data_IF_000535003661
#
_entry.id   IF_000535003661
#
_cell.length_a   1.000
_cell.length_b   1.000
_cell.length_c   1.000
_cell.angle_alpha   90.00
_cell.angle_beta   90.00
_cell.angle_gamma   90.00
#
_symmetry.space_group_name_H-M   'P 1'
#
loop_
_entity.id
_entity.type
_entity.pdbx_description
1 polymer ?
#
# COMPACT_ATOMS: atom_id res chain seq x y z
N UNK A 1 -9.76 37.18 -63.68
CA UNK A 1 -9.94 36.79 -62.48
C UNK A 1 -11.06 35.69 -62.21
N UNK A 2 -10.53 34.86 -62.42
CA UNK A 2 -11.16 33.61 -62.45
C UNK A 2 -11.16 33.02 -60.36
N UNK A 3 -12.27 32.86 -60.29
CA UNK A 3 -12.29 32.37 -58.89
C UNK A 3 -12.69 30.71 -58.37
N UNK A 4 -11.77 29.87 -57.86
CA UNK A 4 -11.95 28.47 -58.19
C UNK A 4 -12.93 27.93 -57.46
N UNK A 5 -13.84 28.06 -57.93
CA UNK A 5 -15.07 26.60 -56.88
C UNK A 5 -14.75 25.60 -56.20
N UNK A 6 -14.66 25.74 -54.98
CA UNK A 6 -13.98 24.84 -54.22
C UNK A 6 -15.09 23.47 -54.31
N UNK A 7 -13.97 22.57 -54.67
CA UNK A 7 -14.83 20.96 -54.73
C UNK A 7 -15.28 20.75 -53.37
N UNK A 8 -16.13 20.37 -52.73
CA UNK A 8 -16.88 19.90 -51.36
C UNK A 8 -16.38 18.61 -51.48
N UNK A 9 -15.24 18.44 -50.34
CA UNK A 9 -15.22 16.74 -49.95
C UNK A 9 -16.39 15.21 -50.42
N UNK A 10 -15.77 14.23 -51.51
CA UNK A 10 -16.96 13.71 -52.18
C UNK A 10 -17.48 13.05 -50.79
N UNK A 11 -18.55 12.94 -50.54
CA UNK A 11 -19.66 12.02 -49.17
C UNK A 11 -18.99 11.00 -48.85
N UNK A 12 -18.56 9.91 -49.33
CA UNK A 12 -17.53 8.79 -49.38
C UNK A 12 -16.04 9.28 -48.47
N UNK A 13 -15.68 10.18 -49.28
CA UNK A 13 -14.31 10.62 -48.21
C UNK A 13 -14.53 11.25 -46.74
N UNK A 14 -15.67 11.93 -46.29
CA UNK A 14 -15.99 12.86 -45.56
C UNK A 14 -16.68 11.64 -44.45
N UNK A 15 -17.38 10.47 -45.00
CA UNK A 15 -17.63 9.17 -43.86
C UNK A 15 -16.46 8.54 -44.13
N UNK A 16 -15.49 8.22 -44.98
CA UNK A 16 -14.52 7.34 -44.36
C UNK A 16 -13.26 8.04 -43.52
N UNK A 17 -13.40 9.28 -43.11
CA UNK A 17 -12.74 10.25 -42.23
C UNK A 17 -13.24 10.03 -41.37
N UNK A 18 -14.83 10.33 -41.15
CA UNK A 18 -15.44 10.19 -39.64
C UNK A 18 -15.35 9.01 -39.54
N UNK A 19 -15.24 8.05 -39.97
CA UNK A 19 -15.17 6.10 -39.63
C UNK A 19 -13.71 5.59 -38.76
N UNK A 20 -12.97 6.69 -39.39
CA UNK A 20 -11.54 6.85 -39.05
C UNK A 20 -11.24 7.40 -37.78
N UNK A 21 -11.74 8.24 -37.95
CA UNK A 21 -12.08 9.73 -36.00
C UNK A 21 -12.84 9.17 -35.45
N UNK A 22 -13.90 8.08 -35.39
CA UNK A 22 -14.77 6.86 -34.76
C UNK A 22 -13.73 5.86 -33.96
N UNK A 23 -12.60 5.51 -34.91
CA UNK A 23 -12.04 4.38 -34.13
C UNK A 23 -10.88 4.84 -33.71
N UNK A 24 -10.26 6.17 -33.74
CA UNK A 24 -9.60 6.69 -32.76
C UNK A 24 -9.91 6.91 -31.44
N UNK A 25 -11.01 7.19 -31.30
CA UNK A 25 -12.07 7.45 -29.94
C UNK A 25 -12.46 6.21 -29.40
N UNK A 26 -12.53 4.65 -30.07
CA UNK A 26 -12.27 3.58 -29.56
C UNK A 26 -11.28 2.78 -29.29
N UNK A 27 -9.93 3.49 -28.32
CA UNK A 27 -8.87 2.90 -27.72
C UNK A 27 -9.47 2.81 -26.35
N UNK A 28 -9.34 1.05 -26.20
CA UNK A 28 -9.52 0.89 -24.82
C UNK A 28 -8.57 1.61 -23.77
N UNK A 29 -9.45 2.49 -23.07
CA UNK A 29 -8.51 2.69 -21.95
C UNK A 29 -8.08 1.01 -21.19
N UNK A 30 -7.36 0.33 -21.39
CA UNK A 30 -6.85 -0.70 -20.59
C UNK A 30 -6.24 -0.31 -19.71
N UNK A 31 -6.98 -0.06 -18.51
CA UNK A 31 -7.18 -0.03 -17.01
C UNK A 31 -6.49 -1.75 -16.89
N UNK A 32 -5.24 -1.59 -16.26
CA UNK A 32 -5.01 -2.92 -16.03
C UNK A 32 -5.44 -3.75 -14.98
N UNK A 33 -5.63 -4.68 -14.90
CA UNK A 33 -6.11 -5.30 -13.52
C UNK A 33 -4.93 -5.07 -12.48
N UNK A 34 -5.17 -4.94 -11.63
CA UNK A 34 -4.33 -4.65 -10.16
C UNK A 34 -3.95 -6.01 -9.90
N UNK A 35 -2.60 -6.04 -9.63
CA UNK A 35 -2.05 -7.46 -9.66
C UNK A 35 -2.08 -7.89 -8.07
N UNK A 36 -2.30 -8.84 -7.95
CA UNK A 36 -2.73 -9.14 -6.18
C UNK A 36 -1.91 -9.66 -6.06
N UNK A 37 -1.03 -9.50 -4.96
CA UNK A 37 -0.03 -10.08 -4.62
C UNK A 37 -0.61 -10.67 -2.86
N UNK A 38 0.33 -11.33 -2.42
CA UNK A 38 0.35 -11.96 -1.15
C UNK A 38 1.80 -11.37 -0.57
N UNK A 39 1.65 -11.31 0.65
CA UNK A 39 2.91 -10.90 1.70
C UNK A 39 4.09 -11.73 1.27
N UNK A 40 4.37 -12.85 0.93
CA UNK A 40 5.47 -14.02 1.15
C UNK A 40 6.19 -12.88 -0.26
N UNK A 41 5.48 -12.07 -1.37
CA UNK A 41 6.06 -11.90 -3.02
C UNK A 41 6.43 -10.55 -2.39
N UNK A 42 6.92 -9.95 -1.08
CA UNK A 42 7.08 -8.82 -0.91
C UNK A 42 8.76 -9.10 -0.34
N UNK A 43 8.97 -10.02 -0.05
CA UNK A 43 9.94 -10.73 0.49
C UNK A 43 11.19 -11.01 -1.10
N UNK A 44 12.34 -10.36 -1.39
CA UNK A 44 12.83 -10.84 -2.50
C UNK A 44 13.87 -12.21 -2.15
N UNK A 45 13.54 -12.39 -3.49
CA UNK A 45 14.48 -14.27 -3.25
C UNK A 45 15.74 -14.37 -2.80
N UNK A 46 16.05 -15.33 -1.93
CA UNK A 46 17.42 -15.07 -0.96
C UNK A 46 17.41 -14.76 -0.05
N UNK A 47 16.62 -13.46 0.07
CA UNK A 47 16.64 -12.77 1.43
C UNK A 47 16.15 -13.51 2.37
N UNK A 48 16.89 -13.41 3.47
CA UNK A 48 16.07 -13.94 4.73
C UNK A 48 14.48 -13.89 5.08
N UNK A 49 13.89 -14.66 5.67
CA UNK A 49 12.58 -14.57 6.02
C UNK A 49 12.48 -14.50 7.50
N UNK A 50 12.57 -13.43 7.84
CA UNK A 50 12.05 -13.26 9.58
C UNK A 50 10.86 -13.82 9.84
N UNK A 51 10.18 -14.47 10.45
CA UNK A 51 9.05 -14.79 11.04
C UNK A 51 8.35 -13.87 12.21
N UNK A 52 7.10 -13.99 12.26
CA UNK A 52 6.73 -12.50 12.79
C UNK A 52 6.83 -13.07 14.41
N UNK A 53 7.45 -12.00 15.26
CA UNK A 53 7.68 -11.82 16.70
C UNK A 53 5.76 -11.58 17.54
N UNK A 54 5.33 -12.99 17.49
CA UNK A 54 3.89 -12.62 18.25
C UNK A 54 3.76 -12.32 19.83
N UNK A 55 5.00 -12.25 20.19
CA UNK A 55 4.90 -11.97 21.49
C UNK A 55 4.35 -10.90 21.92
N UNK A 56 3.18 -11.09 22.84
CA UNK A 56 2.87 -9.31 23.75
C UNK A 56 3.79 -8.49 24.01
N UNK A 57 3.81 -7.30 23.78
CA UNK A 57 4.48 -6.16 24.08
C UNK A 57 4.82 -6.16 26.10
N UNK A 58 3.66 -6.27 26.54
CA UNK A 58 3.68 -6.31 27.81
C UNK A 58 4.57 -7.64 28.68
N UNK A 59 4.55 -8.71 27.92
CA UNK A 59 5.44 -9.81 28.69
C UNK A 59 6.86 -9.81 27.84
N UNK A 60 7.04 -9.27 27.11
CA UNK A 60 8.43 -8.86 26.41
C UNK A 60 9.42 -7.72 27.87
N UNK A 61 8.34 -6.53 28.07
CA UNK A 61 9.12 -5.78 29.21
C UNK A 61 9.10 -5.95 30.28
N UNK A 62 8.33 -7.29 30.91
CA UNK A 62 8.69 -8.34 32.22
C UNK A 62 9.97 -9.30 31.90
N UNK A 63 10.28 -9.27 30.79
CA UNK A 63 11.74 -10.29 30.41
C UNK A 63 12.96 -9.62 30.38
N UNK A 64 12.98 -8.31 30.09
CA UNK A 64 14.12 -7.32 30.16
C UNK A 64 14.46 -6.96 31.37
N UNK A 65 14.72 -7.55 32.58
CA UNK A 65 14.90 -7.01 33.59
C UNK A 65 16.29 -7.55 34.29
N UNK A 66 17.35 -7.75 32.97
CA UNK A 66 18.71 -7.72 33.58
C UNK A 66 19.05 -6.10 33.60
N UNK A 67 19.97 -6.17 34.25
CA UNK A 67 20.86 -4.87 34.77
C UNK A 67 21.42 -3.82 33.89
N UNK A 68 21.25 -4.55 32.09
CA UNK A 68 21.67 -3.62 31.20
C UNK A 68 19.84 -3.20 30.20
N UNK A 69 19.18 -3.22 30.47
CA UNK A 69 17.85 -3.21 30.06
C UNK A 69 16.68 -2.42 30.93
N UNK A 70 17.37 -2.39 32.25
CA UNK A 70 16.81 -1.32 33.31
C UNK A 70 16.96 -0.15 33.06
N UNK A 71 17.83 0.48 32.55
CA UNK A 71 18.28 1.45 32.00
C UNK A 71 17.25 1.80 30.77
N UNK A 72 17.06 0.60 29.90
CA UNK A 72 16.31 1.04 28.74
C UNK A 72 14.57 0.91 29.16
N UNK A 73 14.38 0.09 30.30
CA UNK A 73 13.31 0.47 30.74
C UNK A 73 12.11 1.89 31.27
N UNK A 74 12.84 2.97 32.02
CA UNK A 74 12.70 4.39 31.65
C UNK A 74 12.22 4.84 30.85
N UNK A 75 12.15 4.30 29.50
CA UNK A 75 11.57 4.76 28.27
C UNK A 75 11.18 3.48 27.59
N UNK A 76 10.67 2.82 27.66
CA UNK A 76 9.81 1.77 27.16
C UNK A 76 9.98 1.84 25.75
N UNK A 77 10.68 1.43 25.11
CA UNK A 77 11.30 1.93 23.49
C UNK A 77 9.62 1.53 22.43
N UNK A 78 9.49 2.13 21.93
CA UNK A 78 8.48 1.62 21.02
C UNK A 78 9.05 0.21 20.36
N UNK A 79 8.48 -0.75 20.57
CA UNK A 79 8.49 -2.00 19.73
C UNK A 79 9.68 -2.57 19.39
N UNK A 80 10.62 -2.72 19.36
CA UNK A 80 12.04 -2.67 18.43
C UNK A 80 11.81 -3.77 17.50
N UNK A 81 11.11 -2.92 16.34
CA UNK A 81 11.27 -3.65 14.96
C UNK A 81 12.97 -4.27 14.47
N UNK A 82 12.45 -5.45 14.23
CA UNK A 82 13.51 -6.21 14.13
C UNK A 82 14.82 -6.34 12.68
N UNK A 83 13.98 -5.74 12.09
CA UNK A 83 14.52 -5.96 10.79
C UNK A 83 13.69 -4.59 9.66
N UNK A 84 14.38 -3.17 10.18
CA UNK A 84 13.76 -1.79 10.23
C UNK A 84 13.84 -1.92 8.71
N UNK A 85 15.62 -2.20 8.09
CA UNK A 85 16.00 -2.05 6.46
C UNK A 85 15.80 -3.37 5.86
N UNK A 86 14.74 -4.10 5.57
CA UNK A 86 14.81 -5.40 5.25
C UNK A 86 14.65 -4.96 3.59
N UNK A 87 15.56 -6.51 2.93
CA UNK A 87 15.43 -5.99 1.46
C UNK A 87 14.09 -6.35 1.05
N UNK A 88 14.26 -5.01 -0.33
CA UNK A 88 12.51 -4.77 -0.97
C UNK A 88 12.42 -5.37 -2.58
N UNK A 89 11.92 -5.56 -3.17
CA UNK A 89 11.80 -6.06 -4.25
C UNK A 89 11.71 -5.12 -4.99
N UNK A 90 12.70 -4.47 -6.04
CA UNK A 90 12.33 -3.59 -6.80
C UNK A 90 11.68 -3.09 -7.44
N UNK A 91 11.16 -4.95 -8.25
CA UNK A 91 10.23 -5.00 -9.84
C UNK A 91 8.72 -4.87 -9.40
N UNK A 92 8.22 -4.45 -7.88
CA UNK A 92 7.44 -3.54 -7.28
C UNK A 92 7.18 -2.04 -7.77
N UNK A 93 7.65 -1.80 -8.11
CA UNK A 93 8.15 -0.61 -7.86
C UNK A 93 7.04 0.02 -9.45
N UNK A 94 6.40 1.07 -8.94
CA UNK A 94 5.49 1.46 -9.74
C UNK A 94 4.08 0.34 -10.61
N UNK A 95 4.43 -0.65 -10.03
CA UNK A 95 3.18 -1.75 -9.85
C UNK A 95 2.01 -0.71 -10.08
N UNK A 96 0.54 -1.46 -10.10
CA UNK A 96 -0.86 -1.37 -9.90
C UNK A 96 -0.95 -2.89 -9.38
N UNK A 97 -1.22 -2.98 -8.35
CA UNK A 97 -1.18 -3.79 -7.64
C UNK A 97 -2.48 -3.31 -6.19
N UNK A 98 -3.02 -5.49 -5.92
CA UNK A 98 -4.01 -5.62 -4.43
C UNK A 98 -3.38 -5.95 -3.78
N UNK A 99 -3.35 -6.04 -2.42
CA UNK A 99 -2.71 -6.50 -1.64
C UNK A 99 -3.50 -6.58 0.22
N UNK A 100 -3.92 -7.59 0.64
CA UNK A 100 -4.57 -7.54 2.08
C UNK A 100 -4.16 -7.10 3.37
N UNK A 101 -4.42 -6.95 3.90
CA UNK A 101 -3.73 -6.63 5.60
C UNK A 101 -4.97 -6.49 6.23
N UNK A 102 -4.11 -6.01 7.24
CA UNK A 102 -4.62 -5.05 8.80
C UNK A 102 -3.88 -3.80 8.63
N UNK A 103 -4.62 -2.44 9.04
CA UNK A 103 -4.33 -1.62 9.41
C UNK A 103 -4.25 -0.69 10.71
N UNK A 104 -3.02 -0.56 10.96
CA UNK A 104 -2.65 0.46 12.14
C UNK A 104 -2.45 2.32 11.41
N UNK A 105 -3.61 2.71 12.40
CA UNK A 105 -3.50 3.97 12.22
C UNK A 105 -2.10 4.96 12.66
N UNK A 106 -1.83 5.57 11.72
CA UNK A 106 -1.02 6.66 11.97
C UNK A 106 -1.33 8.31 12.25
N UNK A 107 -2.35 8.24 11.44
CA UNK A 107 -3.25 9.66 11.20
C UNK A 107 -4.65 9.65 11.52
N UNK A 108 -5.75 10.38 12.23
CA UNK A 108 -7.48 10.32 12.60
C UNK A 108 -7.59 11.62 12.11
N UNK A 109 -8.10 11.71 11.47
CA UNK A 109 -9.23 13.19 10.71
C UNK A 109 -9.85 13.37 11.92
N UNK A 110 -10.23 15.19 11.82
CA UNK A 110 -11.64 15.26 12.79
C UNK A 110 -12.75 13.94 12.83
N UNK A 111 -13.50 13.20 11.39
CA UNK A 111 -14.28 12.78 11.34
C UNK A 111 -14.28 11.35 11.98
N UNK A 112 -12.89 10.89 12.63
CA UNK A 112 -13.06 9.93 12.90
C UNK A 112 -12.03 8.58 11.89
N UNK A 113 -11.63 9.09 10.65
CA UNK A 113 -10.91 8.22 9.23
C UNK A 113 -10.05 8.54 9.68
N UNK A 114 -8.73 7.53 9.65
CA UNK A 114 -7.51 7.53 8.67
C UNK A 114 -7.13 7.59 7.72
N UNK A 115 -6.51 8.35 7.63
CA UNK A 115 -5.64 9.26 6.09
C UNK A 115 -4.02 8.44 5.85
N UNK A 116 -3.91 8.42 6.98
CA UNK A 116 -2.29 7.85 6.65
C UNK A 116 -2.07 6.57 7.53
N UNK A 117 -1.51 5.96 7.41
CA UNK A 117 -1.60 4.12 7.65
C UNK A 117 -0.62 3.51 7.57
N UNK A 118 -0.45 2.50 8.19
CA UNK A 118 0.20 0.84 7.82
C UNK A 118 -0.59 0.25 7.33
N UNK A 119 -0.09 -0.60 6.35
CA UNK A 119 -0.81 -1.76 6.29
C UNK A 119 0.42 -3.13 6.73
N UNK A 120 -0.16 -4.13 7.25
CA UNK A 120 0.77 -5.01 8.00
C UNK A 120 -0.24 -6.51 7.80
N UNK A 121 1.03 -7.82 7.99
CA UNK A 121 -0.11 -8.92 7.75
C UNK A 121 -0.84 -9.51 8.33
N UNK A 122 -1.11 -8.89 9.84
CA UNK A 122 -1.29 -9.73 11.16
C UNK A 122 -2.34 -8.63 11.57
N UNK A 123 -2.95 -8.56 12.22
CA UNK A 123 -3.95 -7.96 13.49
C UNK A 123 -2.68 -7.63 14.71
N UNK A 124 -3.01 -6.81 15.39
CA UNK A 124 -2.17 -6.09 16.40
C UNK A 124 -0.59 -5.98 16.31
N UNK A 125 0.00 -5.48 15.36
CA UNK A 125 1.07 -5.50 14.73
C UNK A 125 1.64 -4.23 15.21
N UNK A 126 2.77 -3.82 15.68
CA UNK A 126 2.86 -2.68 15.91
C UNK A 126 2.69 -2.22 17.55
N UNK A 127 1.53 -2.21 17.68
CA UNK A 127 0.32 -2.04 18.90
C UNK A 127 0.53 -2.75 20.12
N UNK A 128 0.52 -4.50 19.84
CA UNK A 128 0.42 -5.19 20.74
C UNK A 128 1.66 -6.22 20.66
N UNK A 129 1.89 -6.53 19.66
CA UNK A 129 2.66 -7.18 19.46
C UNK A 129 4.22 -6.23 18.55
N UNK A 130 5.04 -6.98 18.58
CA UNK A 130 6.46 -6.15 17.63
C UNK A 130 5.81 -5.63 16.18
N UNK A 131 6.72 -4.58 15.20
CA UNK A 131 6.65 -4.45 14.14
C UNK A 131 6.68 -5.45 13.11
N UNK A 132 6.12 -6.42 12.15
CA UNK A 132 6.85 -7.02 11.16
C UNK A 132 7.88 -6.21 10.68
N UNK A 133 9.26 -7.15 9.77
CA UNK A 133 10.50 -6.89 8.96
C UNK A 133 9.96 -5.47 8.14
N UNK A 134 10.35 -4.47 7.42
CA UNK A 134 9.87 -3.40 6.53
C UNK A 134 9.49 -3.72 5.39
N UNK A 135 10.10 -4.53 4.84
CA UNK A 135 9.95 -5.45 3.78
C UNK A 135 8.34 -6.35 3.96
N UNK A 136 7.76 -5.88 4.96
CA UNK A 136 6.51 -6.52 4.94
C UNK A 136 5.38 -5.61 5.50
N UNK A 137 5.78 -4.21 5.84
CA UNK A 137 4.90 -3.01 5.76
C UNK A 137 4.81 -2.34 4.46
N UNK A 138 3.07 -1.55 4.43
CA UNK A 138 3.37 -0.76 3.30
C UNK A 138 2.64 0.47 3.88
N UNK A 139 3.67 1.35 3.77
CA UNK A 139 3.07 3.23 4.27
C UNK A 139 1.96 3.63 3.15
N UNK A 140 0.42 3.62 3.52
CA UNK A 140 -0.40 3.91 2.95
C UNK A 140 -1.22 5.56 3.28
N UNK A 141 -1.43 6.72 1.69
CA UNK A 141 -1.71 7.28 1.83
C UNK A 141 -3.37 7.76 1.23
N UNK A 142 -4.59 7.89 1.83
CA UNK A 142 -5.93 7.75 1.32
C UNK A 142 -6.27 8.85 1.42
N UNK A 143 -7.30 9.43 0.69
CA UNK A 143 -8.31 10.62 0.30
C UNK A 143 -8.97 9.99 1.04
N UNK A 144 -9.85 9.16 0.86
CA UNK A 144 -10.96 8.47 1.13
C UNK A 144 -10.64 8.02 3.35
N UNK A 145 -9.48 7.59 3.33
CA UNK A 145 -9.87 7.24 4.63
C UNK A 145 -10.41 5.94 5.20
N UNK A 146 -10.70 5.58 6.49
CA UNK A 146 -11.30 4.41 6.95
C UNK A 146 -11.60 4.53 8.05
N UNK A 147 -12.54 4.62 8.89
CA UNK A 147 -12.96 4.54 10.00
C UNK A 147 -12.30 3.64 10.67
N UNK A 148 -11.68 4.44 12.14
CA UNK A 148 -10.76 3.94 13.40
C UNK A 148 -11.40 2.38 13.70
N UNK A 149 -13.20 2.70 14.11
CA UNK A 149 -14.19 1.91 14.48
C UNK A 149 -14.10 0.77 13.56
N UNK A 150 -13.73 0.38 12.56
CA UNK A 150 -13.62 -0.79 11.47
C UNK A 150 -12.46 -0.90 11.30
N UNK A 151 -11.59 -0.95 12.09
CA UNK A 151 -9.85 -1.13 11.81
C UNK A 151 -9.86 -2.75 12.41
N UNK A 152 -10.73 -3.18 12.98
CA UNK A 152 -10.48 -4.84 13.51
C UNK A 152 -10.50 -5.58 12.19
N UNK A 153 -10.83 -5.45 11.44
CA UNK A 153 -11.23 -6.81 10.16
C UNK A 153 -9.79 -6.11 9.16
N UNK A 154 -9.41 -7.22 8.38
CA UNK A 154 -8.53 -7.17 7.45
C UNK A 154 -9.52 -6.26 5.96
N UNK A 155 -8.82 -5.44 5.25
CA UNK A 155 -8.69 -5.05 4.05
C UNK A 155 -8.07 -5.37 2.60
N UNK A 156 -8.25 -5.11 1.53
CA UNK A 156 -7.80 -4.78 0.30
C UNK A 156 -7.70 -3.48 0.03
N UNK A 157 -6.64 -3.59 -0.39
CA UNK A 157 -5.77 -2.04 -0.94
C UNK A 157 -5.52 -2.31 -2.56
N UNK A 158 -5.91 -1.36 -3.03
CA UNK A 158 -5.58 -1.32 -4.06
C UNK A 158 -5.19 -0.08 -4.58
N UNK A 159 -4.20 -0.21 -4.96
CA UNK A 159 -3.27 1.28 -5.59
C UNK A 159 -1.63 0.94 -6.68
N UNK A 160 -0.97 1.86 -6.73
CA UNK A 160 0.39 2.27 -7.65
C UNK A 160 1.15 2.03 -5.97
N UNK A 161 2.10 0.80 -6.14
CA UNK A 161 3.10 0.16 -5.09
C UNK A 161 4.54 1.50 -5.51
N UNK A 162 5.11 1.87 -4.96
CA UNK A 162 5.81 2.38 -4.46
C UNK A 162 7.27 1.89 -3.94
N UNK A 163 8.45 1.20 -3.95
CA UNK A 163 9.99 1.07 -3.53
C UNK A 163 10.63 1.64 -2.85
N UNK A 164 9.62 2.80 -1.62
CA UNK A 164 10.00 3.59 -1.44
C UNK A 164 10.31 3.40 1.15
N UNK A 165 11.36 3.71 1.10
CA UNK A 165 11.57 3.37 2.36
C UNK A 165 10.69 4.79 3.30
N UNK A 166 10.14 4.67 3.73
CA UNK A 166 9.79 5.85 4.75
C UNK A 166 9.91 5.08 6.26
N UNK A 167 10.03 6.10 7.15
CA UNK A 167 9.61 5.62 8.81
C UNK A 167 8.22 6.66 9.68
N UNK A 168 7.82 6.15 10.35
CA UNK A 168 6.47 6.84 11.38
C UNK A 168 6.99 6.46 13.09
N UNK A 169 6.69 7.09 13.29
CA UNK A 169 6.68 6.83 15.35
C UNK A 169 6.40 5.42 15.41
N UNK A 170 6.02 4.16 14.49
CA UNK A 170 5.87 2.83 15.03
C UNK A 170 6.90 1.78 14.08
N UNK A 171 6.92 2.12 13.29
CA UNK A 171 7.64 1.70 12.53
C UNK A 171 8.68 2.17 11.20
N UNK A 172 9.44 1.27 10.58
CA UNK A 172 9.92 1.93 9.07
C UNK A 172 9.39 0.79 8.24
N UNK A 173 9.08 1.40 6.82
CA UNK A 173 7.97 0.27 5.88
C UNK A 173 9.29 0.46 4.58
N UNK A 174 9.49 -0.75 4.05
CA UNK A 174 9.88 -0.59 2.60
C UNK A 174 9.56 -0.25 1.66
N UNK A 175 8.31 -0.03 1.36
CA UNK A 175 7.06 0.11 0.70
C UNK A 175 5.84 1.15 0.75
N UNK A 176 5.56 2.57 -0.15
CA UNK A 176 4.75 3.01 -0.05
C UNK A 176 3.55 2.79 -1.22
N UNK A 177 2.15 3.04 -0.89
CA UNK A 177 1.01 3.09 -1.72
C UNK A 177 0.23 4.61 -1.51
N UNK A 178 -0.25 5.55 -2.66
CA UNK A 178 -1.30 6.46 -2.45
C UNK A 178 -2.73 5.17 -2.90
N UNK A 179 -3.75 4.83 -1.95
CA UNK A 179 -4.90 3.53 -1.89
C UNK A 179 -6.19 4.45 -2.92
N UNK A 180 -6.11 3.88 -4.22
CA UNK A 180 -7.14 3.82 -5.11
C UNK A 180 -8.06 3.51 -4.67
N UNK A 181 -8.27 2.12 -3.96
CA UNK A 181 -9.45 1.62 -3.39
C UNK A 181 -9.50 0.50 -2.42
N UNK A 182 -10.07 1.10 -1.49
CA UNK A 182 -10.37 0.09 -0.11
C UNK A 182 -11.71 -0.44 0.16
N UNK A 183 -11.92 -1.47 0.43
CA UNK A 183 -12.86 -2.34 0.95
C UNK A 183 -12.42 -3.54 1.61
N UNK A 184 -13.61 -4.29 2.91
CA UNK A 184 -13.16 -5.04 3.60
C UNK A 184 -13.06 -6.38 2.65
N UNK A 185 -11.93 -7.13 3.03
CA UNK A 185 -11.82 -8.73 3.09
C UNK A 185 -12.92 -9.50 3.59
N UNK A 186 -13.51 -9.81 2.36
CA UNK A 186 -14.72 -11.10 2.67
C UNK A 186 -14.20 -12.32 2.57
N UNK A 187 -14.55 -13.38 3.48
CA UNK A 187 -14.28 -14.61 3.26
C UNK A 187 -15.36 -14.94 2.69
N UNK A 188 -15.05 -15.65 1.30
CA UNK A 188 -15.56 -16.34 0.62
C UNK A 188 -15.92 -17.94 1.48
#
# INVERSE_FOLDING_TARGET
MSIPVGTGLPAKRALQILLLLLLVLIIPAWADEPRELDWPALIPEGAPVIPPQLTPLHDLSQMGNSLGDALAAESAPAARQQAPDAPVVKALDGQQVKLPGYIVPLEVSEEGRTTEFLLVPYYGACIHVPPPPSNQIVHIFSEMGVRVEDLYQPYWIEGRMQVKNTSSELADAGYQMEAEKIYAYELK
#
